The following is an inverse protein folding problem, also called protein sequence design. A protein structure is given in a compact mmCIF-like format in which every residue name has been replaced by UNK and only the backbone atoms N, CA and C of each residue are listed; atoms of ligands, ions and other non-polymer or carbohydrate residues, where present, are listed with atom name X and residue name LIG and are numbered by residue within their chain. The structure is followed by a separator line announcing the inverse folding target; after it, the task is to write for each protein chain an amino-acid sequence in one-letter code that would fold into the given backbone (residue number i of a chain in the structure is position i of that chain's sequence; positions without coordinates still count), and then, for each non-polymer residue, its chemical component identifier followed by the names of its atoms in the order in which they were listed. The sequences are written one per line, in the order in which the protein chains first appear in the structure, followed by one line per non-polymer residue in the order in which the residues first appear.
data_IF_566457248457
#
_entry.id   IF_566457248457
#
_cell.length_a   1.000
_cell.length_b   1.000
_cell.length_c   1.000
_cell.angle_alpha   90.00
_cell.angle_beta   90.00
_cell.angle_gamma   90.00
#
_symmetry.space_group_name_H-M   'P 1'
#
loop_
_entity.id
_entity.type
_entity.pdbx_description
1 polymer ?
#
# COMPACT_ATOMS: atom_id res chain seq x y z
N UNK A 1 27.01 10.05 2.65
CA UNK A 1 25.21 10.44 1.98
C UNK A 1 24.22 9.43 2.96
N UNK A 2 23.45 9.71 3.72
CA UNK A 2 22.62 9.47 4.90
C UNK A 2 21.60 8.36 4.25
N UNK A 3 21.31 7.62 3.76
CA UNK A 3 20.67 6.77 3.54
C UNK A 3 19.20 5.96 4.29
N UNK A 4 18.21 6.81 4.50
CA UNK A 4 17.19 6.89 5.44
C UNK A 4 16.49 5.49 5.08
N UNK A 5 16.97 4.48 5.85
CA UNK A 5 15.96 3.00 5.33
C UNK A 5 14.65 3.37 5.68
N UNK A 6 13.99 3.34 4.41
CA UNK A 6 12.57 3.57 4.52
C UNK A 6 12.31 1.95 4.41
N UNK A 7 11.86 1.22 5.16
CA UNK A 7 11.73 0.18 6.07
C UNK A 7 10.37 -0.36 5.25
N UNK A 8 10.00 -0.79 4.22
CA UNK A 8 9.12 -1.65 3.71
C UNK A 8 7.93 -2.35 4.53
N UNK A 9 7.16 -1.47 4.93
CA UNK A 9 5.91 -2.37 5.59
C UNK A 9 5.42 -3.14 4.59
N UNK A 10 5.69 -4.35 5.23
CA UNK A 10 5.10 -6.11 4.37
C UNK A 10 4.00 -5.96 5.02
N UNK A 11 2.42 -5.96 4.49
CA UNK A 11 1.57 -6.72 4.80
C UNK A 11 1.37 -8.33 4.72
N UNK A 12 2.46 -8.90 5.52
CA UNK A 12 2.75 -9.75 6.73
C UNK A 12 1.73 -9.35 7.57
N UNK A 13 0.28 -9.48 7.95
CA UNK A 13 0.17 -9.45 9.48
C UNK A 13 0.56 -9.27 10.20
N UNK A 14 1.63 -8.34 10.56
CA UNK A 14 2.47 -7.76 11.75
C UNK A 14 2.06 -8.27 13.16
N UNK A 15 2.25 -9.38 13.65
CA UNK A 15 1.46 -10.05 14.73
C UNK A 15 2.12 -9.09 16.07
N UNK A 16 1.59 -7.33 15.81
CA UNK A 16 1.88 -6.20 16.98
C UNK A 16 0.44 -6.49 17.35
N UNK A 17 0.58 -7.53 18.65
CA UNK A 17 0.01 -7.43 19.63
C UNK A 17 -1.68 -7.34 19.54
N UNK A 18 -2.32 -8.27 19.02
CA UNK A 18 -3.84 -8.26 18.97
C UNK A 18 -4.89 -7.97 20.31
N UNK A 19 -4.07 -6.95 21.27
CA UNK A 19 -4.55 -6.14 21.79
C UNK A 19 -4.70 -4.69 21.90
N UNK A 20 -3.61 -4.45 20.53
CA UNK A 20 -4.07 -2.66 20.39
C UNK A 20 -5.21 -2.22 19.95
N UNK A 21 -5.71 -1.48 20.41
CA UNK A 21 -7.38 -0.83 19.38
C UNK A 21 -6.84 -0.10 18.25
N UNK A 22 -7.32 -0.47 17.32
CA UNK A 22 -7.46 -0.43 15.69
C UNK A 22 -8.71 0.44 15.27
N UNK A 23 -8.76 0.75 14.19
CA UNK A 23 -10.09 1.30 12.92
C UNK A 23 -9.63 0.87 11.81
N UNK A 24 -10.88 0.50 10.92
CA UNK A 24 -10.27 -0.24 10.27
C UNK A 24 -10.83 0.61 8.74
N UNK A 25 -9.77 0.65 7.56
CA UNK A 25 -9.88 1.06 6.34
C UNK A 25 -10.57 0.27 5.70
N UNK A 26 -11.42 0.14 4.74
CA UNK A 26 -11.86 -0.47 3.94
C UNK A 26 -11.97 0.33 2.35
N UNK A 27 -11.04 -0.61 1.29
CA UNK A 27 -11.41 0.05 0.10
C UNK A 27 -11.87 -1.71 -0.73
N UNK A 28 -11.99 -1.20 -2.10
CA UNK A 28 -11.87 -2.48 -3.00
C UNK A 28 -10.72 -2.65 -3.82
N UNK A 29 -10.88 -3.91 -4.11
CA UNK A 29 -9.57 -4.12 -5.30
C UNK A 29 -9.79 -3.94 -6.51
N UNK A 30 -9.08 -3.09 -7.19
CA UNK A 30 -9.38 -2.71 -8.74
C UNK A 30 -10.22 -3.45 -9.53
N UNK A 31 -9.12 -4.62 -9.16
CA UNK A 31 -9.17 -5.89 -10.31
C UNK A 31 -10.02 -6.93 -10.49
N UNK A 32 -10.92 -7.61 -8.69
CA UNK A 32 -11.16 -8.55 -8.98
C UNK A 32 -12.72 -7.94 -7.93
N UNK A 33 -12.34 -6.54 -7.13
CA UNK A 33 -13.33 -5.61 -6.82
C UNK A 33 -13.78 -6.17 -5.56
N UNK A 34 -13.28 -7.59 -5.17
CA UNK A 34 -13.15 -7.76 -2.97
C UNK A 34 -12.54 -6.88 -2.43
N UNK A 35 -13.35 -6.82 -1.47
CA UNK A 35 -12.84 -6.56 -0.34
C UNK A 35 -11.59 -5.86 0.37
N UNK A 36 -11.03 -5.24 0.40
CA UNK A 36 -9.38 -4.91 1.03
C UNK A 36 -9.49 -3.87 2.38
N UNK A 37 -9.49 -4.70 4.09
CA UNK A 37 -9.93 -4.17 5.07
C UNK A 37 -8.61 -3.67 5.21
N UNK A 38 -8.13 -3.02 5.65
CA UNK A 38 -6.42 -2.30 6.25
C UNK A 38 -6.55 -1.86 7.85
N UNK A 39 -6.15 -2.63 8.22
CA UNK A 39 -6.11 -2.28 10.01
C UNK A 39 -5.38 -1.29 10.07
N UNK A 40 -5.77 -0.23 11.28
CA UNK A 40 -4.81 1.14 11.45
C UNK A 40 -4.95 0.83 12.81
N UNK A 41 -3.43 0.51 13.55
CA UNK A 41 -3.39 0.71 14.87
C UNK A 41 -2.85 1.74 15.93
N UNK A 42 -3.61 2.83 16.64
CA UNK A 42 -3.21 3.75 16.86
C UNK A 42 -4.06 3.82 18.47
N UNK A 43 -4.04 4.67 19.37
CA UNK A 43 -4.23 4.86 20.24
C UNK A 43 -5.92 5.05 20.96
N UNK A 44 -6.06 5.38 19.89
CA UNK A 44 -7.73 5.90 19.89
C UNK A 44 -8.55 5.47 18.91
N UNK A 45 -8.08 4.34 18.99
CA UNK A 45 -8.80 2.75 17.98
C UNK A 45 -10.45 2.40 18.60
N UNK A 46 -11.35 2.76 17.59
CA UNK A 46 -12.62 2.17 18.19
C UNK A 46 -13.37 1.40 17.78
N UNK A 47 -12.55 0.50 16.93
CA UNK A 47 -12.78 0.09 15.93
C UNK A 47 -13.76 0.09 14.57
N UNK A 48 -14.03 1.69 14.43
CA UNK A 48 -14.56 1.98 13.59
C UNK A 48 -14.31 1.90 12.67
N UNK A 49 -15.11 1.68 11.04
CA UNK A 49 -15.03 1.38 9.72
C UNK A 49 -15.19 2.97 8.98
N UNK A 50 -14.20 2.77 8.31
CA UNK A 50 -13.88 4.28 7.77
C UNK A 50 -13.71 3.60 5.72
N UNK A 51 -14.20 4.59 4.75
CA UNK A 51 -13.74 4.34 3.27
C UNK A 51 -12.50 4.58 2.96
N UNK A 52 -11.76 4.39 2.61
CA UNK A 52 -10.95 5.10 1.68
C UNK A 52 -10.99 6.51 1.32
N UNK A 53 -12.14 6.56 0.88
CA UNK A 53 -12.64 7.83 -0.02
C UNK A 53 -13.08 8.87 1.08
N UNK A 54 -12.57 9.91 1.01
CA UNK A 54 -12.98 10.73 1.86
C UNK A 54 -12.44 10.26 3.53
N UNK A 55 -11.31 9.67 3.76
CA UNK A 55 -10.78 9.57 5.03
C UNK A 55 -10.66 10.71 5.80
N UNK A 56 -10.96 11.04 7.69
CA UNK A 56 -11.40 12.16 7.93
C UNK A 56 -9.80 12.12 8.37
N UNK A 57 -9.49 13.54 8.53
CA UNK A 57 -7.88 13.80 8.74
C UNK A 57 -7.36 13.29 9.99
N UNK A 58 -7.93 13.35 10.97
CA UNK A 58 -7.87 12.24 12.46
C UNK A 58 -7.05 10.94 11.93
N UNK A 59 -8.14 10.32 11.16
CA UNK A 59 -7.30 8.52 10.76
C UNK A 59 -6.39 9.09 10.07
N UNK A 60 -6.27 9.74 8.82
CA UNK A 60 -5.26 10.14 7.44
C UNK A 60 -4.27 9.99 8.29
N UNK A 61 -3.99 10.86 9.21
CA UNK A 61 -2.65 11.03 9.95
C UNK A 61 -2.46 9.61 10.04
N UNK A 62 -2.73 8.49 10.96
CA UNK A 62 -2.05 7.50 11.00
C UNK A 62 -1.97 6.11 9.80
N UNK A 63 -2.28 7.18 8.60
CA UNK A 63 -2.19 5.97 7.54
C UNK A 63 -1.21 6.73 6.96
N UNK A 64 0.48 5.89 6.35
CA UNK A 64 1.06 5.83 5.88
C UNK A 64 1.04 5.48 4.93
N UNK A 65 2.15 5.27 4.13
CA UNK A 65 2.62 4.61 2.62
C UNK A 65 2.42 3.64 2.72
N UNK A 66 2.06 2.67 2.41
CA UNK A 66 1.98 1.06 2.77
C UNK A 66 1.61 -0.07 1.34
N UNK A 67 2.26 -1.09 1.62
CA UNK A 67 2.14 -2.10 0.27
C UNK A 67 0.93 -2.77 1.37
N UNK A 68 -0.08 -3.30 0.02
CA UNK A 68 -1.66 -3.80 0.10
C UNK A 68 -1.33 -5.07 -0.72
N UNK A 69 -1.11 -6.41 -0.19
CA UNK A 69 -1.97 -8.01 -0.98
C UNK A 69 -2.94 -7.56 -1.27
N UNK A 70 -3.53 -8.51 -2.15
CA UNK A 70 -5.20 -8.46 -2.00
C UNK A 70 -4.67 -9.95 -2.10
N UNK A 71 -5.91 -11.02 -1.19
CA UNK A 71 -5.45 -12.06 -0.70
C UNK A 71 -6.52 -12.89 -1.65
N UNK A 72 -7.55 -12.04 -2.51
CA UNK A 72 -8.62 -13.13 -4.06
C UNK A 72 -7.78 -12.90 -5.06
N UNK A 73 -6.82 -11.98 -5.67
CA UNK A 73 -6.24 -11.69 -6.99
C UNK A 73 -4.86 -11.94 -7.16
N UNK A 74 -4.24 -12.27 -5.60
CA UNK A 74 -2.75 -12.15 -5.15
C UNK A 74 -2.11 -10.91 -6.06
N UNK A 75 -2.58 -9.90 -5.64
CA UNK A 75 -1.75 -8.83 -6.97
C UNK A 75 -1.40 -7.47 -5.22
N UNK A 76 -0.38 -7.09 -5.70
CA UNK A 76 0.47 -6.41 -4.72
C UNK A 76 0.12 -4.74 -5.36
N UNK A 77 -0.67 -3.58 -4.23
CA UNK A 77 -1.14 -2.27 -4.56
C UNK A 77 -0.15 -1.80 -3.75
N UNK A 78 0.33 -0.66 -4.23
CA UNK A 78 1.24 0.45 -3.20
C UNK A 78 -0.05 1.91 -2.64
N UNK A 79 -0.20 1.61 -1.99
CA UNK A 79 -0.89 3.15 -0.81
C UNK A 79 -0.23 3.59 -0.38
N UNK A 80 -0.09 5.29 -1.36
CA UNK A 80 0.33 6.56 -1.03
C UNK A 80 -0.59 7.70 -0.43
N UNK A 81 0.22 8.10 -0.06
CA UNK A 81 -0.60 9.63 0.66
C UNK A 81 0.05 10.42 -0.14
N UNK A 82 -1.18 11.40 -1.13
CA UNK A 82 -0.69 12.80 -1.88
C UNK A 82 -0.21 13.66 -0.97
N UNK A 83 0.89 14.39 -1.03
CA UNK A 83 1.63 15.28 -0.41
C UNK A 83 1.21 16.52 -1.20
N UNK A 84 0.46 16.59 -2.11
CA UNK A 84 0.22 17.97 -2.76
C UNK A 84 -0.72 18.80 -2.22
N UNK A 85 -2.14 18.29 -1.73
CA UNK A 85 -3.33 18.76 -1.24
C UNK A 85 -2.93 18.91 0.51
N UNK A 86 -4.05 19.81 0.88
CA UNK A 86 -4.31 20.09 2.15
C UNK A 86 -5.65 19.08 2.30
N UNK A 87 -6.33 17.98 1.75
CA UNK A 87 -7.13 17.13 1.88
C UNK A 87 -6.14 15.93 1.82
N UNK A 88 -6.78 14.69 2.68
CA UNK A 88 -6.42 13.77 2.97
C UNK A 88 -6.61 12.42 1.72
N UNK A 89 -6.19 12.73 0.49
CA UNK A 89 -6.00 11.95 -0.53
C UNK A 89 -4.85 11.07 -1.28
N UNK A 90 -5.41 9.95 -1.36
CA UNK A 90 -4.89 8.62 -1.33
C UNK A 90 -4.97 7.91 -2.70
N UNK A 91 -3.85 7.84 -3.38
CA UNK A 91 -3.19 7.03 -4.61
C UNK A 91 -2.98 5.54 -4.59
N UNK A 92 -3.65 5.00 -4.84
CA UNK A 92 -3.42 3.35 -4.97
C UNK A 92 -2.70 3.12 -6.48
N UNK A 93 -1.44 2.75 -6.29
CA UNK A 93 -0.67 2.31 -7.11
C UNK A 93 -0.77 0.60 -7.26
N UNK A 94 -0.60 -0.11 -8.41
CA UNK A 94 0.02 -1.49 -8.76
C UNK A 94 1.36 -1.74 -8.35
N UNK A 95 1.67 -2.55 -7.87
CA UNK A 95 3.37 -2.60 -7.58
C UNK A 95 3.80 -3.74 -8.36
N UNK A 96 4.71 -3.24 -9.08
CA UNK A 96 4.53 -3.44 -10.53
C UNK A 96 6.49 -4.43 -10.01
N UNK A 97 7.22 -3.90 -9.07
CA UNK A 97 8.45 -4.18 -8.90
C UNK A 97 8.61 -5.75 -8.70
N UNK A 98 7.95 -6.56 -8.50
CA UNK A 98 8.00 -8.05 -9.22
C UNK A 98 7.51 -8.73 -10.51
N UNK A 99 7.29 -7.80 -11.40
CA UNK A 99 7.02 -7.88 -12.64
C UNK A 99 7.87 -8.22 -13.66
N UNK A 100 7.90 -9.08 -14.49
CA UNK A 100 9.05 -9.38 -15.15
C UNK A 100 8.64 -8.03 -16.68
N UNK A 101 10.24 -7.52 -16.75
CA UNK A 101 10.37 -6.70 -17.84
C UNK A 101 9.38 -6.72 -19.03
N UNK A 102 8.45 -7.00 -19.14
CA UNK A 102 7.30 -7.63 -20.91
C UNK A 102 8.57 -8.24 -21.88
N UNK A 103 8.12 -7.41 -23.18
CA UNK A 103 8.89 -7.68 -24.00
C UNK A 103 10.43 -6.21 -24.11
N UNK A 104 10.38 -5.92 -22.98
CA UNK A 104 11.05 -5.17 -22.84
C UNK A 104 13.02 -5.94 -22.85
N UNK A 105 12.97 -6.75 -22.28
CA UNK A 105 14.06 -7.52 -22.46
C UNK A 105 14.18 -7.91 -23.31
N UNK A 106 13.38 -8.25 -24.59
CA UNK A 106 14.28 -8.92 -25.47
C UNK A 106 14.88 -7.89 -26.57
N UNK A 107 14.83 -6.48 -26.28
CA UNK A 107 16.16 -5.37 -27.09
C UNK A 107 17.31 -5.10 -25.61
N UNK A 108 17.44 -5.35 -24.66
CA UNK A 108 18.34 -5.61 -24.01
C UNK A 108 19.50 -6.68 -24.26
N UNK A 109 18.94 -8.21 -24.65
CA UNK A 109 19.89 -8.97 -25.46
C UNK A 109 19.86 -9.28 -26.80
N UNK A 110 19.39 -7.66 -27.26
CA UNK A 110 19.87 -7.97 -28.90
C UNK A 110 20.72 -6.67 -28.72
N UNK A 111 21.77 -6.09 -27.70
CA UNK A 111 22.52 -5.16 -28.01
C UNK A 111 23.99 -5.76 -27.61
N UNK A 112 25.08 -5.88 -28.39
CA UNK A 112 25.49 -6.29 -28.70
C UNK A 112 26.40 -6.22 -27.31
N UNK A 113 26.86 -7.08 -26.25
CA UNK A 113 27.66 -6.56 -25.62
C UNK A 113 29.12 -6.83 -25.60
N UNK A 114 29.69 -5.28 -25.98
CA UNK A 114 31.03 -5.62 -26.48
C UNK A 114 32.21 -5.66 -25.10
N UNK A 115 32.83 -6.93 -25.69
CA UNK A 115 34.13 -7.72 -24.35
C UNK A 115 35.27 -6.90 -24.35
#
# INVERSE_FOLDING_TARGET
MKINKTHAVFNMLHNKNKNKPYDIVRMYCRYCQEKLDIHLYHALGTLEHYQLVNLPEKIAKHLDTRKIECTHCNRNFVLEKSTQDKKSDFTLKLDCSNMSHGMESWYEDAIPKYS
#
